data_IF_675418878471
#
_entry.id   IF_675418878471
#
_cell.length_a   1.000
_cell.length_b   1.000
_cell.length_c   1.000
_cell.angle_alpha   90.00
_cell.angle_beta   90.00
_cell.angle_gamma   90.00
#
_symmetry.space_group_name_H-M   'P 1'
#
loop_
_entity.id
_entity.type
_entity.pdbx_description
1 polymer ?
#
# COMPACT_ATOMS: atom_id res chain seq x y z
N UNK A 1 7.79 -27.32 9.08
CA UNK A 1 7.62 -26.39 9.85
C UNK A 1 8.59 -25.55 10.37
N UNK A 2 8.79 -24.31 9.73
CA UNK A 2 9.80 -23.35 10.24
C UNK A 2 9.71 -23.49 12.34
N UNK A 3 10.55 -23.27 12.59
CA UNK A 3 11.05 -22.55 13.68
C UNK A 3 11.68 -21.52 14.06
N UNK A 4 11.52 -20.48 14.95
CA UNK A 4 12.08 -19.23 14.87
C UNK A 4 12.81 -19.16 16.56
N UNK A 5 13.55 -18.62 16.96
CA UNK A 5 14.28 -18.81 17.88
C UNK A 5 14.85 -17.26 17.78
N UNK A 6 14.49 -16.36 19.46
CA UNK A 6 14.56 -15.20 19.27
C UNK A 6 15.63 -15.09 20.50
N UNK A 7 16.59 -14.48 20.55
CA UNK A 7 17.16 -14.58 21.67
C UNK A 7 17.48 -12.75 22.13
N UNK A 8 16.96 -12.62 23.60
CA UNK A 8 16.67 -11.60 24.21
C UNK A 8 17.67 -10.96 25.02
N UNK A 9 18.73 -11.90 24.62
CA UNK A 9 19.86 -11.52 25.99
C UNK A 9 21.30 -10.78 25.12
N UNK A 10 20.85 -9.89 24.31
CA UNK A 10 21.44 -8.74 23.35
C UNK A 10 22.18 -7.72 24.00
N UNK A 11 21.97 -7.21 25.29
CA UNK A 11 21.60 -5.89 25.94
C UNK A 11 21.04 -4.46 25.44
N UNK A 12 20.13 -5.37 24.37
CA UNK A 12 19.12 -4.15 24.14
C UNK A 12 18.41 -3.89 24.47
N UNK A 13 17.57 -2.73 24.48
CA UNK A 13 16.10 -2.56 25.24
C UNK A 13 14.99 -2.81 24.29
N UNK A 14 14.51 -3.89 24.41
CA UNK A 14 13.51 -5.09 23.35
C UNK A 14 12.24 -4.02 23.27
N UNK A 15 12.13 -3.40 24.73
CA UNK A 15 10.70 -2.69 25.14
C UNK A 15 10.50 -1.20 24.26
N UNK A 16 11.71 -0.89 23.90
CA UNK A 16 12.27 0.30 23.29
C UNK A 16 11.08 0.35 21.88
N UNK A 17 10.13 1.38 21.20
CA UNK A 17 9.46 1.22 20.22
C UNK A 17 10.19 2.04 19.11
N UNK A 18 9.61 1.41 17.86
CA UNK A 18 10.25 1.50 16.97
C UNK A 18 9.25 2.09 15.60
N UNK A 19 8.89 3.13 15.31
CA UNK A 19 7.74 3.15 14.34
C UNK A 19 6.05 2.82 15.13
N UNK A 20 6.02 3.11 16.41
CA UNK A 20 5.16 2.14 17.03
C UNK A 20 5.08 1.05 17.74
N UNK A 21 5.75 0.31 17.41
CA UNK A 21 6.52 -1.36 17.32
C UNK A 21 7.41 -1.77 18.45
N UNK A 22 7.42 -2.25 19.12
CA UNK A 22 8.47 -2.93 20.08
C UNK A 22 9.60 -2.99 19.16
N UNK A 23 10.64 -3.83 19.87
CA UNK A 23 11.97 -4.23 18.62
C UNK A 23 11.22 -5.78 18.93
N UNK A 24 11.31 -6.36 20.02
CA UNK A 24 10.67 -7.26 20.00
C UNK A 24 9.35 -7.58 19.43
N UNK A 25 8.11 -7.18 19.51
CA UNK A 25 7.04 -7.23 18.32
C UNK A 25 7.20 -7.16 17.11
N UNK A 26 8.05 -6.37 16.67
CA UNK A 26 8.64 -6.45 14.99
C UNK A 26 9.72 -7.87 14.79
N UNK A 27 10.10 -8.02 15.85
CA UNK A 27 10.97 -9.52 15.84
C UNK A 27 10.18 -10.53 15.18
N UNK A 28 9.11 -10.62 16.26
CA UNK A 28 7.85 -11.60 16.65
C UNK A 28 7.25 -11.44 15.22
N UNK A 29 6.49 -10.35 14.96
CA UNK A 29 5.36 -10.14 13.38
C UNK A 29 6.38 -10.25 12.04
N UNK A 30 7.56 -10.59 12.18
CA UNK A 30 8.73 -10.31 10.78
C UNK A 30 8.95 -11.88 10.57
N UNK A 31 8.71 -12.76 11.82
CA UNK A 31 9.24 -14.34 11.88
C UNK A 31 7.84 -14.83 11.52
N UNK A 32 6.73 -14.46 12.07
CA UNK A 32 5.06 -15.09 11.87
C UNK A 32 4.94 -14.99 10.46
N UNK A 33 4.97 -13.33 9.74
CA UNK A 33 4.57 -13.50 8.62
C UNK A 33 5.63 -13.92 7.30
N UNK A 34 6.73 -13.87 7.71
CA UNK A 34 7.42 -14.94 6.96
C UNK A 34 7.34 -16.51 7.06
N UNK A 35 6.90 -16.55 7.40
CA UNK A 35 5.77 -18.06 7.01
C UNK A 35 6.53 -19.16 8.93
N UNK A 36 6.66 -18.62 9.93
CA UNK A 36 7.26 -19.18 11.14
C UNK A 36 6.12 -19.36 12.05
N UNK A 37 5.71 -19.94 12.56
CA UNK A 37 4.28 -20.84 13.25
C UNK A 37 4.61 -20.86 14.66
N UNK A 38 6.13 -20.98 14.97
CA UNK A 38 6.71 -21.60 15.86
C UNK A 38 8.04 -20.59 16.53
N UNK A 39 7.53 -19.85 17.38
CA UNK A 39 8.71 -18.60 17.76
C UNK A 39 8.92 -18.86 18.92
N UNK A 40 10.28 -19.41 19.69
CA UNK A 40 10.54 -19.91 21.14
C UNK A 40 11.57 -18.42 20.92
N UNK A 41 11.42 -17.52 22.38
CA UNK A 41 11.89 -16.42 22.90
C UNK A 41 12.62 -16.85 23.88
N UNK A 42 14.35 -16.70 23.83
CA UNK A 42 15.29 -17.03 24.73
C UNK A 42 15.63 -15.47 25.96
N UNK A 43 15.40 -15.67 27.24
CA UNK A 43 15.72 -14.54 27.79
C UNK A 43 16.07 -14.90 29.52
N UNK A 44 16.99 -14.49 29.87
CA UNK A 44 17.71 -14.13 30.78
C UNK A 44 16.42 -14.25 32.03
N UNK A 45 15.38 -13.32 32.19
CA UNK A 45 14.43 -13.60 33.51
C UNK A 45 13.08 -13.67 32.85
N UNK A 46 12.48 -14.02 34.33
CA UNK A 46 11.29 -15.04 34.50
C UNK A 46 9.92 -13.84 33.68
N UNK A 47 9.99 -12.48 33.45
CA UNK A 47 8.65 -12.07 33.05
C UNK A 47 9.06 -11.01 31.54
N UNK A 48 8.38 -11.53 30.64
CA UNK A 48 8.50 -11.10 29.38
C UNK A 48 6.46 -10.90 29.14
N UNK A 49 6.94 -8.75 29.19
CA UNK A 49 5.41 -8.63 28.40
C UNK A 49 5.61 -9.02 27.01
N UNK A 50 3.99 -9.97 26.56
CA UNK A 50 3.76 -10.36 25.45
C UNK A 50 3.09 -9.31 25.12
N UNK A 51 3.24 -8.28 23.55
CA UNK A 51 2.34 -7.36 23.27
C UNK A 51 0.97 -7.72 22.22
N UNK A 52 0.31 -7.00 22.75
CA UNK A 52 -1.12 -7.50 22.64
C UNK A 52 -1.64 -7.39 20.81
N UNK A 53 -0.69 -7.30 20.54
CA UNK A 53 -0.60 -7.49 18.94
C UNK A 53 -0.35 -8.88 18.47
N UNK A 54 0.54 -9.35 18.94
CA UNK A 54 1.13 -11.05 18.99
C UNK A 54 0.19 -11.69 19.48
N UNK A 55 -0.98 -11.31 21.08
CA UNK A 55 -1.73 -12.75 20.88
C UNK A 55 -2.85 -12.12 20.46
N UNK A 56 -3.23 -11.55 19.77
CA UNK A 56 -4.37 -11.60 18.56
C UNK A 56 -4.36 -12.63 17.56
N UNK A 57 -2.91 -13.47 17.74
CA UNK A 57 -2.05 -14.66 16.48
C UNK A 57 -2.20 -15.83 16.97
N UNK A 58 -3.78 -15.63 16.70
CA UNK A 58 -4.53 -17.43 17.55
C UNK A 58 -3.54 -18.86 17.03
N UNK A 59 -2.83 -18.60 15.77
CA UNK A 59 -2.05 -19.56 15.22
C UNK A 59 -0.80 -20.13 15.19
N UNK A 60 -0.13 -18.87 16.30
CA UNK A 60 0.98 -18.67 16.41
C UNK A 60 1.46 -19.23 17.83
N UNK A 61 2.05 -20.57 17.77
CA UNK A 61 2.89 -21.32 19.26
C UNK A 61 4.30 -20.44 19.74
N UNK A 62 3.77 -19.71 20.56
CA UNK A 62 4.35 -19.11 21.50
C UNK A 62 5.41 -19.73 22.77
N UNK A 63 6.71 -20.30 22.54
CA UNK A 63 7.17 -20.41 23.78
C UNK A 63 8.47 -19.75 24.42
N UNK A 64 8.61 -19.27 26.01
CA UNK A 64 9.94 -18.97 26.60
C UNK A 64 10.45 -19.91 27.00
N UNK A 65 11.63 -19.95 27.28
CA UNK A 65 12.61 -20.58 27.42
C UNK A 65 13.83 -19.62 27.84
N UNK A 66 13.70 -19.59 29.56
CA UNK A 66 14.55 -18.95 30.28
C UNK A 66 15.91 -19.75 30.36
N UNK A 67 16.83 -18.82 29.77
CA UNK A 67 18.15 -19.58 29.57
C UNK A 67 19.25 -18.27 29.51
N UNK A 68 20.41 -18.01 30.69
CA UNK A 68 21.79 -17.62 30.55
C UNK A 68 22.41 -17.91 28.76
N UNK A 69 21.95 -18.04 28.13
CA UNK A 69 22.22 -18.56 26.46
C UNK A 69 22.92 -17.06 26.24
N UNK A 70 24.01 -16.99 25.85
CA UNK A 70 24.79 -15.93 24.91
C UNK A 70 24.22 -15.70 24.03
N UNK A 71 24.43 -14.58 23.64
CA UNK A 71 23.26 -14.19 22.01
C UNK A 71 24.42 -14.85 20.81
N UNK A 72 23.31 -14.97 19.79
CA UNK A 72 24.13 -16.05 18.79
C UNK A 72 25.21 -14.63 18.41
N UNK A 73 26.50 -15.49 18.03
CA UNK A 73 27.91 -14.90 17.29
C UNK A 73 27.00 -14.26 16.07
N UNK A 74 26.37 -15.26 15.52
CA UNK A 74 25.41 -14.52 14.08
C UNK A 74 24.09 -14.88 13.62
N UNK A 75 23.15 -14.06 13.49
CA UNK A 75 21.98 -14.45 12.81
C UNK A 75 22.29 -15.93 12.03
N UNK A 76 21.50 -16.81 12.05
CA UNK A 76 21.27 -17.55 11.52
C UNK A 76 19.80 -18.18 10.13
N UNK A 77 19.82 -18.45 8.97
CA UNK A 77 19.02 -18.65 8.77
C UNK A 77 18.90 -19.77 7.76
N UNK A 78 18.24 -20.49 8.10
CA UNK A 78 18.25 -22.18 7.50
C UNK A 78 16.96 -22.14 7.03
N UNK A 79 16.63 -23.40 5.93
CA UNK A 79 15.27 -23.85 5.84
C UNK A 79 14.77 -24.17 6.70
N UNK A 80 13.47 -24.49 7.96
CA UNK A 80 13.03 -24.93 8.76
C UNK A 80 13.77 -24.43 10.26
N UNK A 81 14.74 -23.46 10.11
CA UNK A 81 15.50 -23.00 11.31
C UNK A 81 15.65 -21.62 11.24
N UNK A 82 15.48 -20.68 12.03
CA UNK A 82 15.64 -19.67 12.15
C UNK A 82 16.21 -19.08 13.64
N UNK A 83 17.28 -19.01 13.46
CA UNK A 83 17.80 -17.65 14.82
C UNK A 83 18.60 -16.20 14.83
N UNK A 84 17.78 -15.61 15.39
CA UNK A 84 17.64 -14.48 15.23
C UNK A 84 18.19 -13.36 16.72
N UNK A 85 18.86 -12.65 16.81
CA UNK A 85 19.51 -11.57 17.74
C UNK A 85 18.12 -10.73 17.47
N UNK A 86 17.50 -10.10 19.06
CA UNK A 86 16.21 -9.08 18.77
C UNK A 86 16.78 -7.85 18.72
N UNK A 87 18.30 -7.51 19.11
CA UNK A 87 19.24 -6.64 18.41
C UNK A 87 18.72 -6.58 16.76
N UNK A 88 18.21 -7.33 15.73
CA UNK A 88 18.10 -7.33 14.54
C UNK A 88 17.19 -6.90 14.37
N UNK A 89 16.91 -5.53 13.90
CA UNK A 89 15.64 -5.40 13.21
C UNK A 89 15.26 -5.94 11.50
N UNK A 90 14.63 -6.61 11.26
CA UNK A 90 14.86 -7.77 9.94
C UNK A 90 13.36 -7.36 9.43
N UNK A 91 13.01 -7.66 8.51
CA UNK A 91 11.53 -7.71 8.02
C UNK A 91 11.31 -8.84 6.99
N UNK A 92 10.19 -9.07 7.05
CA UNK A 92 9.63 -10.51 6.81
C UNK A 92 10.60 -10.74 4.94
N UNK A 93 10.42 -9.48 4.33
CA UNK A 93 11.01 -9.66 2.84
C UNK A 93 12.44 -9.93 2.84
N UNK A 94 12.94 -9.60 3.95
CA UNK A 94 14.64 -9.98 4.14
C UNK A 94 14.21 -11.43 4.40
N UNK A 95 13.67 -12.24 5.11
CA UNK A 95 13.27 -13.20 5.92
C UNK A 95 13.14 -14.57 4.58
N UNK A 96 12.06 -13.81 3.48
CA UNK A 96 11.58 -14.57 2.31
C UNK A 96 12.76 -15.03 1.55
N UNK A 97 13.23 -13.99 1.22
CA UNK A 97 14.62 -13.85 0.52
C UNK A 97 15.73 -15.02 1.35
N UNK A 98 15.97 -14.62 2.02
CA UNK A 98 17.31 -16.13 2.59
C UNK A 98 16.50 -17.66 2.43
N UNK A 99 15.02 -17.33 2.75
CA UNK A 99 14.43 -18.90 2.92
C UNK A 99 13.96 -19.40 1.37
N UNK A 100 14.06 -18.88 0.34
CA UNK A 100 13.94 -19.60 -1.06
C UNK A 100 12.76 -18.96 -1.41
N UNK A 101 12.05 -17.86 -1.41
CA UNK A 101 10.83 -17.73 -1.63
C UNK A 101 10.91 -16.18 -2.39
N UNK A 102 10.26 -16.09 -3.37
CA UNK A 102 10.35 -14.35 -4.21
C UNK A 102 11.40 -13.72 -3.91
N UNK A 103 12.18 -12.98 -4.34
CA UNK A 103 13.25 -11.75 -3.85
C UNK A 103 11.92 -10.68 -4.24
N UNK A 104 11.62 -10.16 -2.77
CA UNK A 104 11.04 -8.68 -2.87
C UNK A 104 12.45 -8.13 -2.82
N UNK A 105 11.88 -6.50 -3.35
CA UNK A 105 12.95 -5.77 -3.43
C UNK A 105 13.53 -4.17 -2.35
N UNK A 106 12.42 -4.53 -1.21
CA UNK A 106 12.36 -3.85 -0.46
C UNK A 106 13.03 -4.71 1.03
N UNK A 107 13.96 -5.16 1.18
CA UNK A 107 14.77 -5.80 2.34
C UNK A 107 15.27 -4.79 3.06
N UNK A 108 15.26 -5.20 4.72
CA UNK A 108 15.39 -4.26 5.72
C UNK A 108 16.59 -5.55 6.56
N UNK A 109 17.55 -5.05 6.74
CA UNK A 109 18.31 -5.38 8.08
C UNK A 109 19.15 -4.44 8.70
N UNK A 110 18.76 -4.44 9.92
CA UNK A 110 19.73 -3.76 10.75
C UNK A 110 19.84 -3.96 11.96
N UNK A 111 21.09 -4.02 12.77
CA UNK A 111 21.51 -3.80 14.13
C UNK A 111 21.47 -3.17 14.74
N UNK A 112 20.89 -3.05 16.20
CA UNK A 112 20.80 -2.04 17.18
C UNK A 112 22.02 -2.81 18.33
N UNK A 113 23.05 -1.06 18.20
CA UNK A 113 24.10 -1.44 18.40
C UNK A 113 24.30 -0.35 19.56
N UNK A 114 23.78 0.81 18.93
CA UNK A 114 24.09 2.19 20.03
C UNK A 114 22.48 3.22 19.57
N UNK A 115 22.18 4.11 20.75
CA UNK A 115 21.38 5.08 20.34
C UNK A 115 20.72 5.86 19.14
N UNK A 116 22.09 5.71 18.16
CA UNK A 116 22.27 6.12 16.51
C UNK A 116 21.33 5.31 16.15
N UNK A 117 21.88 3.91 16.23
CA UNK A 117 21.33 2.99 15.52
C UNK A 117 19.78 2.79 15.18
N UNK A 118 18.95 3.12 16.28
CA UNK A 118 17.84 3.24 16.34
C UNK A 118 17.25 4.38 15.32
N UNK A 119 17.70 5.46 15.17
CA UNK A 119 17.32 5.91 13.93
C UNK A 119 17.76 5.73 12.56
N UNK A 120 18.79 5.15 12.75
CA UNK A 120 19.08 4.55 11.12
C UNK A 120 18.41 3.54 10.69
N UNK A 121 17.72 2.94 11.97
CA UNK A 121 16.60 1.56 11.62
C UNK A 121 15.19 1.95 11.52
N UNK A 122 14.98 2.82 11.95
CA UNK A 122 13.61 4.04 12.12
C UNK A 122 13.32 4.30 10.34
N UNK A 123 14.48 5.02 10.09
CA UNK A 123 14.80 5.38 8.39
C UNK A 123 14.73 4.47 7.36
N UNK A 124 15.58 3.69 7.85
CA UNK A 124 15.39 1.92 7.38
C UNK A 124 14.11 1.43 6.86
N UNK A 125 13.35 1.39 7.63
CA UNK A 125 12.13 0.43 8.26
C UNK A 125 11.09 1.56 6.89
N UNK A 126 11.19 2.90 7.20
CA UNK A 126 10.01 3.95 6.44
C UNK A 126 10.59 3.95 4.89
N UNK A 127 11.77 4.03 4.70
CA UNK A 127 12.39 3.67 3.28
C UNK A 127 12.10 2.84 2.65
N UNK A 128 12.07 1.03 3.42
CA UNK A 128 11.59 0.26 2.73
C UNK A 128 9.91 -0.36 2.55
N UNK A 129 9.40 1.41 2.66
CA UNK A 129 7.97 0.89 1.95
C UNK A 129 7.84 1.80 0.57
N UNK A 130 9.01 1.97 0.10
CA UNK A 130 8.84 2.74 -1.49
C UNK A 130 9.35 1.54 -2.26
N UNK A 131 8.11 1.22 -3.26
CA UNK A 131 8.68 0.21 -3.95
C UNK A 131 9.66 0.18 -4.89
N UNK A 132 10.80 -0.33 -6.09
CA UNK A 132 11.25 0.15 -6.39
C UNK A 132 10.58 0.12 -8.41
N UNK A 133 10.90 0.50 -9.49
CA UNK A 133 9.75 0.33 -10.54
C UNK A 133 8.74 0.73 -10.61
N UNK A 134 8.23 1.97 -9.06
CA UNK A 134 7.13 3.28 -9.21
C UNK A 134 7.41 4.10 -9.97
N UNK A 135 6.29 4.49 -10.49
CA UNK A 135 6.53 5.29 -11.49
C UNK A 135 6.47 6.90 -11.81
N UNK A 136 7.41 7.33 -11.83
CA UNK A 136 7.92 8.79 -11.26
C UNK A 136 6.91 9.60 -10.45
N UNK A 137 5.52 10.05 -10.64
CA UNK A 137 4.76 10.57 -9.80
C UNK A 137 4.69 10.05 -8.08
N UNK A 138 4.69 8.19 -8.43
CA UNK A 138 4.61 7.22 -7.30
C UNK A 138 5.84 7.97 -6.48
N UNK A 139 7.13 8.32 -7.43
CA UNK A 139 8.51 8.88 -6.03
C UNK A 139 7.93 10.32 -5.10
N UNK A 140 7.19 11.12 -6.21
CA UNK A 140 6.89 12.38 -5.40
C UNK A 140 5.74 12.08 -4.23
N UNK A 141 5.46 11.70 -4.58
CA UNK A 141 3.91 11.54 -3.78
C UNK A 141 4.61 10.29 -2.34
N UNK A 142 5.63 9.64 -2.31
CA UNK A 142 6.32 9.02 -1.41
C UNK A 142 6.97 9.77 -0.79
N UNK A 143 8.07 10.72 -1.22
CA UNK A 143 8.94 11.90 -0.27
C UNK A 143 7.53 12.56 0.96
N UNK A 144 6.42 12.67 0.24
CA UNK A 144 5.20 13.28 1.17
C UNK A 144 4.87 12.46 1.76
N UNK A 145 4.23 11.33 1.77
CA UNK A 145 3.70 10.44 2.78
C UNK A 145 4.52 9.90 3.31
N UNK A 146 5.64 9.66 3.27
CA UNK A 146 6.87 8.93 4.44
C UNK A 146 7.14 9.88 5.40
N UNK A 147 7.02 11.25 4.50
CA UNK A 147 6.65 12.09 6.14
C UNK A 147 5.51 12.23 6.94
N UNK A 148 4.39 12.43 6.36
CA UNK A 148 3.10 11.93 7.15
C UNK A 148 3.14 10.62 8.30
N UNK A 149 3.64 9.21 7.66
CA UNK A 149 4.19 7.85 8.01
C UNK A 149 4.64 8.38 9.27
N UNK A 150 5.76 9.03 9.10
CA UNK A 150 6.90 8.74 10.05
C UNK A 150 6.27 9.52 11.55
N UNK A 151 5.35 10.44 11.34
CA UNK A 151 4.69 10.79 12.74
C UNK A 151 3.34 10.12 13.44
N UNK A 152 2.71 9.75 11.85
CA UNK A 152 1.27 8.80 12.21
C UNK A 152 1.56 7.46 12.87
N UNK A 153 3.16 7.10 12.32
CA UNK A 153 3.06 5.85 12.92
C UNK A 153 3.30 5.78 14.23
N UNK A 154 4.09 6.82 14.94
CA UNK A 154 4.55 6.69 16.35
C UNK A 154 3.04 6.91 17.62
N UNK A 155 2.04 7.21 16.54
CA UNK A 155 0.79 6.70 17.48
C UNK A 155 -0.21 5.61 17.50
N UNK A 156 -0.07 5.03 18.45
CA UNK A 156 -0.74 4.04 18.47
C UNK A 156 -2.45 3.26 17.75
N UNK A 157 -3.23 4.62 18.40
CA UNK A 157 -4.27 4.37 17.99
C UNK A 157 -5.21 4.49 16.33
N UNK A 158 -4.19 5.34 15.66
CA UNK A 158 -4.31 5.74 14.37
C UNK A 158 -4.00 4.60 13.87
N UNK A 159 -5.24 3.24 13.10
CA UNK A 159 -5.11 2.60 12.29
C UNK A 159 -5.03 2.80 10.90
N UNK A 160 -4.31 1.97 9.31
CA UNK A 160 -4.58 2.19 8.22
C UNK A 160 -5.91 2.56 8.00
N UNK A 161 -6.73 1.95 8.24
CA UNK A 161 -8.32 2.29 7.73
C UNK A 161 -9.19 3.62 8.16
N UNK A 162 -8.45 3.78 9.11
CA UNK A 162 -8.91 5.60 9.53
C UNK A 162 -8.03 6.34 8.33
N UNK A 163 -7.17 6.15 8.39
CA UNK A 163 -6.38 6.65 7.29
C UNK A 163 -6.73 6.78 5.90
N UNK A 164 -7.43 5.68 5.53
CA UNK A 164 -8.55 5.25 4.16
C UNK A 164 -9.54 6.03 4.26
N UNK A 165 -10.43 6.21 5.75
CA UNK A 165 -11.59 7.07 5.61
C UNK A 165 -11.34 8.40 5.52
N UNK A 166 -10.03 8.55 6.12
CA UNK A 166 -9.23 9.78 6.19
C UNK A 166 -9.49 10.51 5.02
N UNK A 167 -8.62 9.67 3.52
CA UNK A 167 -8.15 10.25 2.03
C UNK A 167 -9.43 10.12 1.98
N UNK A 168 -10.42 9.29 1.72
CA UNK A 168 -11.73 9.40 1.07
C UNK A 168 -12.25 10.58 1.42
N UNK A 169 -12.82 11.10 2.47
CA UNK A 169 -13.23 12.59 3.26
C UNK A 169 -12.29 13.48 2.16
N UNK A 170 -11.24 13.32 2.50
CA UNK A 170 -10.50 14.51 1.59
C UNK A 170 -10.54 14.83 0.16
N UNK A 171 -11.02 13.52 -0.76
CA UNK A 171 -10.90 13.59 -2.35
C UNK A 171 -12.71 13.60 -2.19
N UNK A 172 -13.55 13.42 -1.47
CA UNK A 172 -14.87 13.94 -1.73
C UNK A 172 -14.90 15.31 -1.60
N UNK A 173 -14.72 15.69 -0.41
CA UNK A 173 -14.55 17.31 -0.08
C UNK A 173 -13.90 17.99 -1.72
N UNK A 174 -12.46 17.39 -1.84
CA UNK A 174 -11.85 18.27 -3.39
C UNK A 174 -12.79 17.94 -4.20
N UNK A 175 -13.59 17.23 -4.50
CA UNK A 175 -14.35 17.52 -5.42
C UNK A 175 -15.55 17.58 -5.36
N UNK A 176 -16.22 18.08 -4.39
CA UNK A 176 -17.26 19.12 -3.88
C UNK A 176 -16.60 20.41 -4.32
N UNK A 177 -15.49 20.56 -3.64
CA UNK A 177 -15.07 21.98 -4.14
C UNK A 177 -14.81 22.50 -5.97
N UNK A 178 -14.16 21.67 -6.44
CA UNK A 178 -14.05 21.38 -8.18
C UNK A 178 -15.00 22.13 -8.43
N UNK A 179 -16.63 22.17 -7.94
CA UNK A 179 -17.62 22.56 -8.70
C UNK A 179 -17.75 24.06 -8.05
N UNK A 180 -16.94 24.64 -7.39
CA UNK A 180 -17.15 25.88 -7.10
C UNK A 180 -16.98 27.09 -8.12
N UNK A 181 -17.82 28.13 -8.61
CA UNK A 181 -17.65 29.03 -9.11
C UNK A 181 -16.61 30.01 -8.78
N UNK A 182 -16.44 29.92 -7.03
CA UNK A 182 -15.11 30.80 -6.16
C UNK A 182 -13.70 30.20 -6.92
N UNK A 183 -12.73 30.82 -7.57
CA UNK A 183 -11.76 30.49 -8.12
C UNK A 183 -10.64 29.84 -6.88
N UNK A 184 -10.71 30.45 -5.62
CA UNK A 184 -10.06 29.73 -4.78
C UNK A 184 -10.63 28.75 -4.02
N UNK A 185 -11.64 28.31 -4.03
CA UNK A 185 -12.00 26.44 -3.75
C UNK A 185 -12.13 26.11 -4.41
N UNK A 186 -12.26 26.58 -5.82
CA UNK A 186 -11.97 25.33 -7.27
C UNK A 186 -10.60 25.24 -6.59
N UNK A 187 -8.84 25.95 -6.91
CA UNK A 187 -8.47 25.53 -6.53
C UNK A 187 -7.43 24.96 -5.38
N UNK A 188 -8.47 24.78 -4.23
CA UNK A 188 -8.14 24.66 -3.10
C UNK A 188 -8.95 22.58 -3.46
N UNK A 189 -9.88 22.32 -4.07
CA UNK A 189 -10.33 21.19 -4.61
C UNK A 189 -8.86 20.34 -5.52
N UNK A 190 -8.97 21.30 -6.46
CA UNK A 190 -7.79 20.33 -6.96
C UNK A 190 -6.68 20.51 -6.14
N UNK A 191 -6.02 20.83 -5.20
CA UNK A 191 -5.00 20.73 -4.61
C UNK A 191 -5.10 19.49 -3.20
N UNK A 192 -6.98 19.33 -2.83
CA UNK A 192 -7.47 18.41 -2.11
C UNK A 192 -7.05 16.74 -2.70
N UNK A 193 -7.23 16.53 -4.52
CA UNK A 193 -6.96 15.70 -5.08
C UNK A 193 -5.84 15.13 -5.06
N UNK A 194 -4.60 15.07 -4.88
CA UNK A 194 -2.97 14.43 -5.15
C UNK A 194 -2.99 14.56 -3.67
N UNK A 195 -3.56 15.22 -2.31
CA UNK A 195 -3.16 15.23 -1.27
C UNK A 195 -3.96 13.68 -0.76
N UNK A 196 -5.42 13.59 -1.25
CA UNK A 196 -6.15 12.35 -1.05
C UNK A 196 -5.02 10.97 -1.63
N UNK A 197 -4.39 11.08 -2.62
CA UNK A 197 -3.43 10.53 -3.24
C UNK A 197 -2.06 10.10 -1.81
N UNK A 198 -1.89 10.96 -2.00
CA UNK A 198 -0.35 11.17 -0.27
C UNK A 198 -1.04 10.36 0.53
N UNK A 199 -2.64 10.48 1.57
CA UNK A 199 -2.96 9.62 2.55
C UNK A 199 -3.35 8.22 2.15
N UNK A 200 -3.53 7.82 0.97
CA UNK A 200 -3.76 6.49 0.35
C UNK A 200 -2.29 6.04 0.02
N UNK A 201 -1.50 6.30 0.48
CA UNK A 201 -0.10 5.54 0.27
C UNK A 201 0.55 5.95 2.23
N UNK A 202 -0.14 6.92 2.58
CA UNK A 202 0.32 6.84 4.08
C UNK A 202 -0.46 5.21 4.40
N UNK A 203 -1.61 5.21 4.34
CA UNK A 203 -1.97 3.68 4.80
C UNK A 203 -1.75 2.88 4.81
N UNK A 204 -1.48 2.49 3.21
CA UNK A 204 -0.59 1.13 2.98
C UNK A 204 0.91 1.13 3.80
N UNK A 205 1.45 2.28 3.67
CA UNK A 205 3.03 2.44 4.37
C UNK A 205 2.55 2.13 6.56
N UNK A 206 1.65 2.75 6.24
CA UNK A 206 1.02 2.44 8.18
C UNK A 206 0.73 0.73 7.82
N UNK A 207 0.23 0.07 6.96
CA UNK A 207 0.15 -1.25 7.03
C UNK A 207 1.21 -1.88 7.54
N UNK A 208 2.28 -1.51 6.48
CA UNK A 208 3.18 -2.19 6.04
C UNK A 208 4.28 -1.91 7.50
N UNK A 209 4.39 -1.01 8.26
CA UNK A 209 5.15 -0.47 9.26
C UNK A 209 5.00 -1.22 10.58
N UNK A 210 3.64 -1.43 10.65
CA UNK A 210 3.06 -2.16 12.04
C UNK A 210 2.52 -2.97 11.36
N UNK A 211 2.71 -3.88 10.24
CA UNK A 211 2.55 -5.26 10.29
C UNK A 211 1.00 -5.01 10.43
N UNK A 212 0.11 -4.29 10.39
CA UNK A 212 -1.45 -4.54 10.34
C UNK A 212 -1.97 -4.74 8.86
N UNK A 213 -1.85 -6.07 8.51
CA UNK A 213 -2.60 -5.91 7.12
C UNK A 213 -3.59 -6.81 6.96
N UNK A 214 -4.91 -6.41 6.09
CA UNK A 214 -5.81 -7.22 6.29
C UNK A 214 -6.57 -7.27 4.94
N UNK A 215 -7.53 -8.13 4.89
CA UNK A 215 -8.08 -9.03 3.78
C UNK A 215 -9.46 -7.41 3.44
N UNK A 216 -9.94 -7.01 4.65
CA UNK A 216 -10.85 -5.92 5.27
C UNK A 216 -10.12 -4.70 4.15
N UNK A 217 -8.96 -4.66 4.88
CA UNK A 217 -8.45 -3.16 4.92
C UNK A 217 -8.21 -2.51 2.71
N UNK A 218 -7.48 -4.05 2.43
CA UNK A 218 -7.66 -4.00 0.88
C UNK A 218 -8.58 -3.48 0.11
N UNK A 219 -9.45 -4.28 0.41
CA UNK A 219 -11.50 -4.01 0.35
C UNK A 219 -11.36 -2.39 0.37
N UNK A 220 -11.28 -2.25 1.83
CA UNK A 220 -11.63 -0.53 1.65
C UNK A 220 -10.88 0.15 1.30
N UNK A 221 -9.62 0.02 0.75
CA UNK A 221 -8.82 1.11 -0.21
C UNK A 221 -9.53 0.94 -1.57
N UNK A 222 -9.47 -0.09 -2.10
CA UNK A 222 -9.46 -0.20 -3.60
C UNK A 222 -11.30 0.43 -3.61
N UNK A 223 -12.12 0.22 -2.64
CA UNK A 223 -13.26 0.80 -3.12
C UNK A 223 -12.91 2.56 -2.64
N UNK A 224 -12.88 2.93 -1.73
CA UNK A 224 -12.38 4.29 -1.30
C UNK A 224 -11.67 5.04 -2.58
N UNK A 225 -10.65 4.03 -3.15
CA UNK A 225 -10.33 4.91 -4.44
C UNK A 225 -10.70 5.34 -5.24
N UNK A 226 -11.67 4.07 -5.57
CA UNK A 226 -12.60 4.04 -7.28
C UNK A 226 -13.65 5.21 -7.02
N UNK A 227 -14.49 5.48 -5.42
CA UNK A 227 -15.43 6.34 -4.85
C UNK A 227 -14.69 7.56 -5.59
N UNK A 228 -13.44 8.08 -4.47
CA UNK A 228 -12.97 9.27 -4.66
C UNK A 228 -12.88 9.77 -6.35
N UNK A 229 -11.97 8.88 -7.06
CA UNK A 229 -12.26 9.26 -8.71
C UNK A 229 -13.81 9.12 -9.28
N UNK A 230 -14.44 8.23 -9.29
CA UNK A 230 -16.16 8.72 -9.97
C UNK A 230 -16.45 10.24 -9.26
N UNK A 231 -16.21 10.67 -8.03
CA UNK A 231 -16.68 12.29 -7.46
C UNK A 231 -16.16 12.65 -8.32
N UNK A 232 -14.56 12.84 -8.62
CA UNK A 232 -13.47 13.30 -9.19
C UNK A 232 -14.60 13.72 -10.98
N UNK A 233 -14.13 12.68 -11.73
CA UNK A 233 -14.82 12.48 -12.73
C UNK A 233 -16.62 13.29 -13.04
N UNK A 234 -17.29 13.50 -12.22
CA UNK A 234 -18.85 14.02 -12.15
C UNK A 234 -18.43 15.79 -11.92
N UNK A 235 -17.53 15.63 -10.32
CA UNK A 235 -17.19 16.92 -10.28
C UNK A 235 -16.54 17.67 -11.55
N UNK A 236 -15.71 17.11 -12.31
CA UNK A 236 -15.20 17.88 -13.75
C UNK A 236 -15.83 17.54 -14.95
N UNK A 237 -17.14 17.09 -15.26
CA UNK A 237 -18.01 16.72 -15.79
C UNK A 237 -18.92 17.97 -16.04
N UNK A 238 -19.64 17.76 -14.64
CA UNK A 238 -20.26 19.11 -14.40
C UNK A 238 -19.70 20.61 -14.59
N UNK A 239 -18.10 20.86 -14.04
CA UNK A 239 -17.27 21.99 -14.13
C UNK A 239 -17.16 22.26 -15.66
N UNK A 240 -17.16 21.44 -16.67
CA UNK A 240 -16.98 21.63 -17.94
C UNK A 240 -18.56 21.67 -18.79
N UNK A 241 -19.45 21.88 -18.29
CA UNK A 241 -20.84 21.86 -18.85
C UNK A 241 -21.33 23.12 -18.41
N UNK A 242 -20.79 23.49 -16.87
CA UNK A 242 -20.71 24.88 -16.37
C UNK A 242 -19.73 26.00 -17.39
N UNK A 243 -18.89 25.63 -18.04
CA UNK A 243 -17.92 26.62 -18.45
C UNK A 243 -18.47 27.01 -20.17
N UNK A 244 -18.84 25.87 -20.71
CA UNK A 244 -18.87 25.63 -21.96
C UNK A 244 -20.49 26.10 -22.40
N UNK A 245 -21.53 25.23 -21.25
CA UNK A 245 -22.90 25.32 -21.71
C UNK A 245 -23.13 24.60 -22.93
N UNK A 246 -22.52 24.02 -23.33
CA UNK A 246 -22.84 23.46 -24.79
C UNK A 246 -23.81 21.74 -24.93
N UNK A 247 -24.15 21.08 -25.25
CA UNK A 247 -24.78 19.86 -25.35
C UNK A 247 -23.77 19.29 -25.59
N UNK A 248 -22.63 19.25 -26.23
CA UNK A 248 -21.44 18.51 -26.80
C UNK A 248 -20.74 18.19 -25.12
N UNK A 249 -20.85 19.31 -24.55
CA UNK A 249 -19.69 19.29 -23.01
C UNK A 249 -20.93 18.61 -22.03
N UNK A 250 -22.00 18.19 -22.14
CA UNK A 250 -22.70 17.81 -21.20
C UNK A 250 -22.87 16.14 -21.97
N UNK A 251 -22.41 15.88 -23.30
CA UNK A 251 -22.26 14.36 -23.63
C UNK A 251 -21.15 14.25 -22.98
N UNK A 252 -20.26 14.68 -23.29
CA UNK A 252 -19.15 14.17 -22.90
C UNK A 252 -18.54 14.04 -21.98
N UNK A 253 -18.97 15.14 -20.97
CA UNK A 253 -19.53 14.28 -19.41
C UNK A 253 -19.99 13.05 -18.92
N UNK A 254 -21.23 13.13 -19.25
CA UNK A 254 -21.95 11.88 -19.19
C UNK A 254 -21.72 10.46 -19.80
N UNK A 255 -20.73 10.47 -20.97
CA UNK A 255 -19.91 9.45 -21.09
C UNK A 255 -18.54 9.41 -20.25
N UNK A 256 -18.05 10.07 -20.35
CA UNK A 256 -16.92 9.73 -19.15
C UNK A 256 -17.46 8.99 -17.71
N UNK A 257 -18.42 10.05 -17.24
CA UNK A 257 -19.06 8.68 -15.85
C UNK A 257 -19.25 7.68 -16.22
N UNK A 258 -20.23 7.16 -17.30
CA UNK A 258 -20.85 5.79 -18.01
C UNK A 258 -19.43 5.12 -17.92
N UNK A 259 -18.12 5.39 -18.94
CA UNK A 259 -16.84 4.58 -18.64
C UNK A 259 -16.53 4.45 -17.76
N UNK A 260 -16.57 5.40 -16.70
CA UNK A 260 -15.48 5.10 -15.30
C UNK A 260 -16.17 4.22 -14.65
N UNK A 261 -17.80 3.88 -14.96
CA UNK A 261 -18.54 3.37 -13.53
C UNK A 261 -18.31 1.90 -14.42
N UNK A 262 -18.37 1.62 -15.83
CA UNK A 262 -18.07 0.25 -16.46
C UNK A 262 -16.71 0.06 -15.73
N UNK A 263 -15.38 1.01 -16.36
CA UNK A 263 -14.19 -0.05 -15.67
C UNK A 263 -14.16 -0.46 -14.39
N UNK A 264 -14.83 0.22 -13.44
CA UNK A 264 -14.86 -0.12 -12.06
C UNK A 264 -15.63 -1.22 -12.06
N UNK A 265 -17.22 -1.86 -12.87
CA UNK A 265 -17.51 -2.76 -12.53
C UNK A 265 -16.85 -4.00 -12.94
N UNK A 266 -16.06 -3.83 -14.76
CA UNK A 266 -15.22 -4.88 -14.82
C UNK A 266 -14.00 -5.32 -13.93
N UNK A 267 -13.46 -3.65 -13.30
CA UNK A 267 -12.82 -4.26 -12.21
C UNK A 267 -13.24 -5.50 -10.79
N UNK A 268 -14.15 -5.08 -10.44
CA UNK A 268 -14.83 -5.70 -9.58
C UNK A 268 -14.78 -6.87 -9.84
N UNK A 269 -15.75 -7.40 -11.23
CA UNK A 269 -15.84 -8.86 -11.59
C UNK A 269 -14.62 -9.36 -11.97
N UNK A 270 -13.56 -8.83 -12.16
CA UNK A 270 -11.81 -9.34 -12.64
C UNK A 270 -11.20 -9.83 -11.55
N UNK A 271 -11.38 -9.05 -10.04
CA UNK A 271 -10.91 -9.51 -8.96
C UNK A 271 -11.39 -10.49 -7.79
N UNK A 272 -13.10 -10.23 -8.14
CA UNK A 272 -14.05 -11.73 -7.29
C UNK A 272 -13.61 -12.69 -8.15
N UNK A 273 -13.43 -12.92 -9.88
CA UNK A 273 -13.10 -14.01 -9.67
C UNK A 273 -11.71 -14.65 -9.88
N UNK A 274 -10.54 -13.71 -9.78
CA UNK A 274 -8.99 -13.81 -9.82
C UNK A 274 -8.22 -13.66 -8.58
N UNK A 275 -9.01 -13.07 -7.88
CA UNK A 275 -8.34 -12.83 -6.24
C UNK A 275 -8.85 -13.30 -4.84
N UNK A 276 -9.01 -13.37 -4.06
CA UNK A 276 -9.47 -13.41 -2.57
C UNK A 276 -9.06 -12.41 -2.23
N UNK A 277 -8.71 -11.33 -2.43
CA UNK A 277 -7.88 -9.97 -2.31
C UNK A 277 -7.97 -9.01 -3.17
N UNK A 278 -8.45 -7.75 -2.86
CA UNK A 278 -8.49 -6.59 -3.38
C UNK A 278 -7.15 -6.30 -4.08
N UNK A 279 -6.42 -6.64 -4.25
CA UNK A 279 -5.14 -6.36 -4.43
C UNK A 279 -4.90 -6.61 -6.31
N UNK A 280 -4.22 -5.55 -6.76
CA UNK A 280 -4.36 -5.17 -7.95
C UNK A 280 -2.76 -5.61 -8.47
N UNK A 281 -2.28 -6.25 -7.52
CA UNK A 281 -0.89 -6.82 -7.91
C UNK A 281 -0.64 -8.15 -8.74
N UNK A 282 -1.19 -9.16 -8.34
CA UNK A 282 -1.63 -10.26 -9.34
C UNK A 282 -1.59 -9.98 -10.38
N UNK A 283 -2.37 -8.86 -11.67
CA UNK A 283 -2.75 -8.84 -12.65
C UNK A 283 -1.43 -8.15 -13.24
N UNK A 284 -0.89 -7.41 -12.77
CA UNK A 284 0.29 -6.78 -13.10
C UNK A 284 1.50 -7.67 -13.27
N UNK A 285 1.60 -8.91 -12.95
CA UNK A 285 2.84 -9.32 -12.89
C UNK A 285 2.52 -10.12 -14.08
N UNK A 286 1.43 -10.63 -14.54
CA UNK A 286 0.61 -10.75 -16.31
C UNK A 286 1.48 -10.08 -17.42
N UNK A 287 0.95 -8.82 -16.96
CA UNK A 287 1.26 -7.70 -17.66
C UNK A 287 2.93 -7.00 -18.26
N UNK A 288 3.53 -7.30 -17.52
CA UNK A 288 5.18 -7.00 -18.11
C UNK A 288 6.07 -8.32 -18.79
N UNK A 289 5.03 -8.96 -19.39
CA UNK A 289 5.81 -9.58 -20.45
C UNK A 289 5.41 -9.22 -21.82
N UNK A 290 4.94 -8.02 -22.07
CA UNK A 290 4.38 -7.97 -23.09
C UNK A 290 4.96 -6.20 -24.45
N UNK A 291 5.77 -5.79 -24.01
CA UNK A 291 6.72 -5.20 -25.05
C UNK A 291 6.86 -3.90 -24.92
N UNK A 292 7.58 -2.81 -25.05
CA UNK A 292 7.70 -1.43 -25.16
C UNK A 292 6.49 -0.68 -24.93
N UNK A 293 5.69 -0.74 -26.24
CA UNK A 293 4.28 -0.11 -26.25
C UNK A 293 3.31 -0.23 -25.15
N UNK A 294 3.12 -1.86 -24.48
CA UNK A 294 2.44 -2.11 -23.76
C UNK A 294 3.07 -1.49 -22.42
N UNK A 295 3.99 -1.25 -21.97
CA UNK A 295 4.49 -0.45 -20.89
C UNK A 295 4.65 0.84 -20.86
N UNK A 296 4.90 1.75 -21.81
CA UNK A 296 4.29 3.19 -22.15
C UNK A 296 3.32 3.43 -21.54
N UNK A 297 2.03 2.65 -22.18
CA UNK A 297 1.15 2.60 -22.10
C UNK A 297 0.06 2.33 -20.49
N UNK A 298 0.90 1.37 -20.39
CA UNK A 298 0.56 1.22 -18.78
C UNK A 298 1.15 2.11 -17.62
N UNK A 299 2.39 2.67 -17.83
CA UNK A 299 2.88 3.57 -16.75
C UNK A 299 1.90 4.93 -17.47
N UNK A 300 1.76 5.27 -19.03
CA UNK A 300 0.83 6.71 -18.65
C UNK A 300 -0.59 5.95 -18.03
N UNK A 301 -1.11 5.18 -17.97
CA UNK A 301 -2.52 4.58 -17.09
C UNK A 301 -2.32 4.86 -15.66
N UNK A 302 -1.30 4.90 -15.04
CA UNK A 302 -1.09 4.50 -14.00
C UNK A 302 -1.73 5.88 -12.92
N UNK A 303 -2.55 5.53 -12.02
CA UNK A 303 -3.22 6.57 -10.91
C UNK A 303 -2.59 7.71 -10.79
N UNK A 304 -1.62 7.55 -10.11
CA UNK A 304 -0.68 8.49 -9.71
C UNK A 304 -0.25 9.50 -10.60
N UNK A 305 0.21 9.05 -11.75
CA UNK A 305 0.71 9.65 -13.19
C UNK A 305 -0.60 10.85 -13.60
N UNK A 306 -1.71 9.89 -14.03
CA UNK A 306 -2.88 10.57 -14.49
C UNK A 306 -3.83 11.64 -13.58
N UNK A 307 -3.61 11.36 -11.97
CA UNK A 307 -3.82 12.47 -11.72
C UNK A 307 -3.28 13.55 -11.42
N UNK A 308 -2.02 13.67 -11.60
CA UNK A 308 -0.64 14.78 -11.87
C UNK A 308 -1.21 15.43 -13.10
N UNK A 309 -1.35 14.97 -14.53
CA UNK A 309 -1.98 15.42 -15.55
C UNK A 309 -3.40 16.02 -15.13
N UNK A 310 -3.67 15.18 -14.61
CA UNK A 310 -5.71 15.73 -14.37
C UNK A 310 -5.42 17.25 -13.43
N UNK A 311 -4.49 17.58 -12.33
CA UNK A 311 -3.96 18.65 -11.90
C UNK A 311 -3.65 19.91 -12.77
N UNK A 312 -2.61 19.92 -13.41
CA UNK A 312 -2.20 20.50 -14.50
C UNK A 312 -3.06 21.07 -15.55
N UNK A 313 -4.31 20.20 -16.50
CA UNK A 313 -5.19 20.64 -16.59
C UNK A 313 -6.46 21.43 -16.52
N UNK A 314 -6.43 20.76 -14.77
CA UNK A 314 -7.57 21.25 -14.37
C UNK A 314 -7.01 22.42 -14.14
N UNK A 315 -5.67 23.11 -13.82
CA UNK A 315 -5.19 24.17 -13.13
C UNK A 315 -5.93 24.96 -14.29
N UNK A 316 -5.50 25.17 -15.77
CA UNK A 316 -5.61 25.67 -16.97
C UNK A 316 -7.26 25.71 -17.62
N UNK A 317 -8.57 24.58 -16.45
CA UNK A 317 -9.47 24.85 -16.68
C UNK A 317 -9.93 23.75 -18.37
N UNK A 318 -8.70 23.24 -18.37
CA UNK A 318 -8.89 21.97 -19.64
C UNK A 318 -9.80 21.13 -19.54
N UNK A 319 -11.01 20.78 -18.42
CA UNK A 319 -11.94 20.12 -18.48
C UNK A 319 -12.05 19.01 -19.24
N UNK A 320 -12.67 19.78 -20.71
CA UNK A 320 -12.92 18.89 -21.66
C UNK A 320 -11.88 17.74 -21.90
N UNK A 321 -10.84 18.25 -22.13
CA UNK A 321 -9.66 17.65 -22.44
C UNK A 321 -9.11 16.63 -21.00
N UNK A 322 -9.55 16.97 -19.80
CA UNK A 322 -9.47 15.98 -18.99
C UNK A 322 -10.50 14.63 -19.36
N UNK A 323 -11.83 14.75 -19.82
CA UNK A 323 -12.64 13.82 -19.65
C UNK A 323 -12.39 12.92 -20.92
N UNK A 324 -11.88 13.78 -22.18
CA UNK A 324 -11.40 13.26 -23.27
C UNK A 324 -10.40 11.91 -23.03
N UNK A 325 -9.31 12.13 -22.23
CA UNK A 325 -8.39 11.52 -21.65
C UNK A 325 -8.81 10.17 -21.03
N UNK A 326 -10.02 10.49 -20.03
CA UNK A 326 -10.50 9.48 -19.42
C UNK A 326 -11.28 8.62 -19.78
N UNK A 327 -11.95 8.77 -21.26
CA UNK A 327 -12.45 8.34 -22.09
C UNK A 327 -11.76 7.07 -22.99
N UNK A 328 -10.69 8.16 -23.20
CA UNK A 328 -9.42 7.13 -24.27
C UNK A 328 -9.37 6.14 -23.03
N UNK A 329 -8.33 6.51 -22.17
CA UNK A 329 -7.85 5.66 -21.24
C UNK A 329 -8.88 4.23 -20.89
N UNK A 330 -10.24 4.83 -20.78
CA UNK A 330 -11.20 4.01 -20.32
C UNK A 330 -11.61 2.64 -20.96
N UNK A 331 -12.05 3.48 -22.43
CA UNK A 331 -12.25 2.50 -23.53
C UNK A 331 -10.30 1.25 -23.28
N UNK A 332 -9.35 1.83 -23.59
CA UNK A 332 -8.03 1.19 -23.42
C UNK A 332 -7.94 -0.20 -22.31
N UNK A 333 -9.00 0.66 -21.07
CA UNK A 333 -9.19 -0.42 -19.81
C UNK A 333 -10.14 -1.11 -20.02
N UNK A 334 -10.94 -1.06 -20.91
CA UNK A 334 -12.01 -1.80 -21.34
C UNK A 334 -12.03 -3.19 -22.07
N UNK A 335 -10.78 -2.64 -23.25
CA UNK A 335 -10.07 -3.49 -24.16
C UNK A 335 -9.54 -5.04 -23.34
N UNK A 336 -9.05 -3.94 -22.64
CA UNK A 336 -7.34 -4.91 -21.54
C UNK A 336 -8.43 -5.84 -20.28
N UNK A 337 -9.13 -5.40 -19.92
CA UNK A 337 -10.23 -6.30 -19.00
C UNK A 337 -11.00 -7.43 -19.85
N UNK A 338 -11.66 -7.02 -20.91
CA UNK A 338 -12.20 -7.98 -21.72
C UNK A 338 -11.02 -9.29 -22.30
N UNK A 339 -9.96 -9.12 -22.78
CA UNK A 339 -8.92 -9.61 -23.47
C UNK A 339 -8.56 -10.39 -21.99
N UNK A 340 -8.07 -10.36 -20.68
CA UNK A 340 -7.95 -10.72 -20.26
C UNK A 340 -8.60 -11.72 -19.77
N UNK A 341 -9.85 -11.45 -19.43
CA UNK A 341 -10.99 -12.36 -18.82
C UNK A 341 -11.29 -13.17 -19.90
N UNK A 342 -11.31 -13.02 -20.93
CA UNK A 342 -11.73 -14.04 -22.39
C UNK A 342 -9.86 -15.43 -22.34
N UNK A 343 -9.03 -14.62 -21.87
CA UNK A 343 -7.93 -15.50 -21.89
C UNK A 343 -8.15 -16.72 -20.26
N UNK A 344 -8.55 -15.92 -19.22
CA UNK A 344 -8.64 -16.67 -18.41
C UNK A 344 -9.99 -17.61 -18.55
N UNK A 345 -10.92 -17.47 -19.24
CA UNK A 345 -12.01 -18.20 -19.80
C UNK A 345 -11.85 -19.74 -20.41
N UNK A 346 -10.83 -18.74 -21.85
CA UNK A 346 -9.88 -20.27 -22.91
C UNK A 346 -9.22 -20.99 -21.98
N UNK A 347 -8.35 -20.52 -21.17
CA UNK A 347 -7.84 -21.95 -20.31
C UNK A 347 -8.40 -22.80 -18.98
N UNK A 348 -9.48 -22.46 -19.02
CA UNK A 348 -9.85 -22.75 -17.85
C UNK A 348 -9.87 -22.97 -16.22
N UNK A 349 -9.42 -21.79 -15.67
CA UNK A 349 -8.51 -21.36 -14.55
C UNK A 349 -10.39 -20.53 -13.79
N UNK A 350 -11.21 -20.18 -14.89
CA UNK A 350 -12.45 -19.50 -14.59
C UNK A 350 -13.54 -20.38 -14.64
N UNK A 351 -14.78 -20.89 -13.99
CA UNK A 351 -15.98 -21.56 -14.02
C UNK A 351 -17.12 -19.75 -14.28
N UNK A 352 -17.79 -19.42 -15.25
CA UNK A 352 -18.75 -18.61 -14.82
C UNK A 352 -19.78 -18.84 -14.87
#
# INVERSE_FOLDING_TARGET
MTTAKLNCNTGVDFNQKICGLTVLERAILSCYYAGSKKIEIIHENDTIIIPESVQKLSDLNLGIKISKEKPYKENNFKKGILSINVSSIINKEYIVKLTGKPTAPNTVYQELTDPSSYKIAEKAILNSCRKPGEAFSSHYYRYLSLFFTKYVCRTTFITPNMVTAFFVLVGLVGSIMLVSDKWYIYYLGLILQPMAIVFDCVDGELARVKYAYSKSGEWLDTVGDNFCTLFFVIAIAYKNYEINQTQASMILGIVSIIIYILNVLFLFLTLSKTTDSGSLQAISKELKKKGLLVEIVTVALKRNLVTLYFMVLGFFYLTGTILVINIIGGIGMLIFSFVTLFKLWKNQEVNW
#
